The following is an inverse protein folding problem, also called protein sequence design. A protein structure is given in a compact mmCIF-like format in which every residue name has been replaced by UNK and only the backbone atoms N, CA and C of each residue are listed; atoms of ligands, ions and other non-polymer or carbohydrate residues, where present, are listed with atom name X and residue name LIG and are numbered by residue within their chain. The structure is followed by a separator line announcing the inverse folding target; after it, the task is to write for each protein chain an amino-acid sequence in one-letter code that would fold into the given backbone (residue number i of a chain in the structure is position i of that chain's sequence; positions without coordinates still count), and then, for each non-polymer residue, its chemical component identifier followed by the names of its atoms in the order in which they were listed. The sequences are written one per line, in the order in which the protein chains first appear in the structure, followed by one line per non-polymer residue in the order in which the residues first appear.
data_IF_925358602759
#
_entry.id   IF_925358602759
#
_cell.length_a   1.000
_cell.length_b   1.000
_cell.length_c   1.000
_cell.angle_alpha   90.00
_cell.angle_beta   90.00
_cell.angle_gamma   90.00
#
_symmetry.space_group_name_H-M   'P 1'
#
loop_
_entity.id
_entity.type
_entity.pdbx_description
1 polymer ?
#
# COMPACT_ATOMS: atom_id res chain seq x y z
N UNK A 1 12.61 11.41 -2.88
CA UNK A 1 11.47 11.97 -3.86
C UNK A 1 10.92 12.64 -3.30
N UNK A 2 10.18 13.75 -3.96
CA UNK A 2 9.21 14.75 -3.59
C UNK A 2 8.14 13.62 -3.04
N UNK A 3 7.45 12.67 -3.68
CA UNK A 3 6.37 11.70 -3.41
C UNK A 3 6.28 11.29 -2.25
N UNK A 4 8.10 10.53 -1.54
CA UNK A 4 8.30 10.20 -0.35
C UNK A 4 8.25 11.19 0.79
N UNK A 5 8.61 12.39 0.40
CA UNK A 5 8.30 13.39 1.37
C UNK A 5 6.77 13.98 1.45
N UNK A 6 6.22 13.94 0.74
CA UNK A 6 4.37 14.22 0.78
C UNK A 6 3.86 13.36 1.65
N UNK A 7 4.32 11.82 1.29
CA UNK A 7 3.94 10.90 1.91
C UNK A 7 3.74 10.67 3.32
N UNK A 8 4.91 11.24 3.54
CA UNK A 8 5.77 11.73 4.95
C UNK A 8 5.16 12.41 5.56
N UNK A 9 4.59 13.88 5.23
CA UNK A 9 3.86 15.23 5.45
C UNK A 9 2.36 14.68 5.89
N UNK A 10 1.90 14.23 4.77
CA UNK A 10 0.17 13.84 4.68
C UNK A 10 0.08 12.60 5.44
N UNK A 11 0.78 11.49 5.63
CA UNK A 11 0.60 10.50 6.52
C UNK A 11 -0.41 9.55 5.76
N UNK A 12 -0.68 8.49 6.15
CA UNK A 12 -2.00 7.92 5.39
C UNK A 12 -1.59 6.80 4.28
N UNK A 13 -2.16 5.86 3.71
CA UNK A 13 -2.13 5.23 2.82
C UNK A 13 -1.95 5.29 1.17
N UNK A 14 -0.81 4.70 0.52
CA UNK A 14 -1.28 4.45 -1.03
C UNK A 14 -1.17 2.98 -1.45
N UNK A 15 -3.35 3.81 -1.80
CA UNK A 15 -3.54 2.72 -2.94
C UNK A 15 -3.51 2.74 -4.44
N UNK A 16 -3.16 1.32 -4.97
CA UNK A 16 -2.79 1.37 -6.23
C UNK A 16 -4.10 0.80 -6.84
N UNK A 17 -4.80 1.05 -7.80
CA UNK A 17 -5.45 1.10 -8.26
C UNK A 17 -5.17 0.82 -9.96
N UNK A 18 -5.84 -0.82 -10.33
CA UNK A 18 -5.50 -1.00 -11.98
C UNK A 18 -6.92 -0.28 -13.11
N UNK A 19 -6.57 -0.20 -14.00
CA UNK A 19 -6.70 0.86 -14.89
C UNK A 19 -7.27 -0.43 -15.89
N UNK A 20 -8.95 -0.88 -16.21
CA UNK A 20 -8.99 -2.24 -16.96
C UNK A 20 -9.66 -1.70 -18.07
N UNK A 21 -8.75 -1.77 -19.19
CA UNK A 21 -9.35 -1.67 -20.79
C UNK A 21 -9.62 -3.28 -21.28
N UNK A 22 -10.55 -2.61 -22.01
CA UNK A 22 -11.52 -3.51 -22.54
C UNK A 22 -10.56 -4.59 -23.90
N UNK A 23 -9.72 -3.81 -24.22
CA UNK A 23 -8.83 -4.23 -25.68
C UNK A 23 -7.80 -4.60 -24.99
N UNK A 24 -7.25 -4.77 -24.27
CA UNK A 24 -6.26 -4.65 -23.24
C UNK A 24 -6.37 -6.45 -22.69
N UNK A 25 -5.82 -7.57 -22.98
CA UNK A 25 -6.29 -8.66 -22.50
C UNK A 25 -5.28 -8.92 -20.88
N UNK A 26 -5.91 -9.26 -20.07
CA UNK A 26 -5.19 -9.79 -18.77
C UNK A 26 -4.22 -11.07 -18.76
N UNK A 27 -3.47 -10.47 -17.99
CA UNK A 27 -2.49 -12.37 -17.43
C UNK A 27 -3.40 -13.09 -16.73
N UNK A 28 -4.27 -12.36 -15.88
CA UNK A 28 -5.38 -13.29 -14.68
C UNK A 28 -6.29 -13.19 -15.57
N UNK A 29 -7.29 -13.90 -16.31
CA UNK A 29 -8.71 -13.60 -16.72
C UNK A 29 -9.75 -13.34 -15.75
N UNK A 30 -9.49 -14.15 -14.56
CA UNK A 30 -10.28 -14.31 -13.53
C UNK A 30 -10.47 -12.35 -13.29
N UNK A 31 -9.78 -11.69 -13.56
CA UNK A 31 -9.40 -10.53 -12.47
C UNK A 31 -10.60 -9.85 -13.40
N UNK A 32 -11.93 -10.02 -13.23
CA UNK A 32 -12.73 -9.15 -14.07
C UNK A 32 -13.10 -7.66 -13.35
N UNK A 33 -12.53 -7.71 -12.22
CA UNK A 33 -12.53 -6.09 -11.63
C UNK A 33 -11.53 -5.86 -11.28
N UNK A 34 -11.67 -4.35 -10.79
CA UNK A 34 -10.12 -3.85 -10.13
C UNK A 34 -10.08 -4.52 -8.72
N UNK A 35 -9.14 -5.00 -8.29
CA UNK A 35 -8.54 -5.16 -6.94
C UNK A 35 -7.27 -4.34 -6.65
N UNK A 36 -7.64 -3.42 -4.97
CA UNK A 36 -6.96 -2.77 -5.19
C UNK A 36 -5.78 -2.93 -3.94
N UNK A 37 -4.55 -2.82 -4.44
CA UNK A 37 -3.43 -2.80 -2.70
C UNK A 37 -3.63 -1.46 -1.85
N UNK A 38 -4.02 -1.75 -0.85
CA UNK A 38 -3.42 -0.17 -0.05
C UNK A 38 -2.08 -0.77 1.17
N UNK A 39 -0.85 0.22 0.35
CA UNK A 39 0.48 -0.16 1.17
C UNK A 39 0.30 0.93 2.40
N UNK A 40 0.96 0.15 3.03
CA UNK A 40 1.29 1.03 4.03
C UNK A 40 2.86 1.82 3.90
N UNK A 41 3.16 2.87 3.38
CA UNK A 41 4.05 3.32 3.01
C UNK A 41 5.35 4.17 4.27
N UNK A 42 5.32 3.42 5.56
CA UNK A 42 5.74 3.97 6.23
C UNK A 42 6.75 2.43 7.21
N UNK A 43 8.44 2.92 7.20
CA UNK A 43 8.70 1.74 8.60
C UNK A 43 8.92 0.66 7.77
N UNK A 44 8.93 -0.82 8.40
CA UNK A 44 9.74 -1.72 8.22
C UNK A 44 10.97 -1.91 7.06
N UNK A 45 11.08 -2.55 6.58
CA UNK A 45 12.46 -2.51 5.53
C UNK A 45 12.77 -1.14 4.79
N UNK A 46 11.99 -0.10 4.49
CA UNK A 46 12.67 0.67 3.82
C UNK A 46 13.00 1.97 4.94
N UNK A 47 13.17 1.63 6.54
CA UNK A 47 13.61 2.49 7.17
C UNK A 47 14.29 1.86 8.16
N UNK A 48 14.68 0.28 7.73
CA UNK A 48 15.75 -0.69 8.49
C UNK A 48 17.01 0.05 8.66
N UNK A 49 18.03 -0.42 9.25
CA UNK A 49 19.21 -0.40 9.62
C UNK A 49 20.02 -1.22 9.68
N UNK A 50 20.84 -1.72 8.35
CA UNK A 50 21.25 -2.84 8.29
C UNK A 50 22.78 -2.68 8.11
N UNK A 51 23.61 -3.85 7.89
CA UNK A 51 25.18 -3.56 7.98
C UNK A 51 25.75 -5.05 8.47
N UNK A 52 27.34 -4.96 7.66
CA UNK A 52 27.86 -5.70 7.56
C UNK A 52 28.76 -6.90 8.77
N UNK A 53 28.28 -7.92 9.64
CA UNK A 53 29.20 -8.40 10.89
C UNK A 53 30.10 -8.73 10.03
N UNK A 54 31.12 -8.64 10.67
CA UNK A 54 32.69 -8.53 10.02
C UNK A 54 33.97 -10.11 10.79
N UNK A 55 33.06 -10.52 11.86
CA UNK A 55 33.13 -11.47 12.06
C UNK A 55 32.68 -12.49 13.62
N UNK A 56 33.14 -13.28 14.15
CA UNK A 56 32.74 -13.70 15.72
C UNK A 56 32.32 -12.73 15.78
N UNK A 57 31.19 -12.72 16.83
CA UNK A 57 30.42 -11.53 17.56
C UNK A 57 28.91 -11.84 17.90
N UNK A 58 29.15 -10.88 19.14
CA UNK A 58 27.25 -11.41 19.45
C UNK A 58 26.68 -10.23 19.05
N UNK A 59 25.70 -10.18 17.93
CA UNK A 59 24.51 -9.03 17.94
C UNK A 59 23.14 -9.13 19.11
N UNK A 60 23.24 -7.83 19.77
CA UNK A 60 21.95 -7.59 20.42
C UNK A 60 20.97 -6.13 20.16
N UNK A 61 19.88 -6.36 20.31
CA UNK A 61 18.71 -5.42 20.08
C UNK A 61 18.73 -4.59 21.58
N UNK A 62 18.72 -3.70 21.77
CA UNK A 62 18.90 -2.71 23.12
C UNK A 62 17.51 -1.44 22.54
N UNK A 63 16.59 -1.18 23.93
CA UNK A 63 15.78 -0.38 24.01
C UNK A 63 16.20 0.34 25.60
N UNK A 64 16.09 1.78 25.17
CA UNK A 64 16.25 2.25 26.53
C UNK A 64 15.17 3.43 26.83
N UNK A 65 14.14 3.26 27.90
CA UNK A 65 13.09 4.51 27.78
C UNK A 65 14.03 5.54 28.23
N UNK A 66 13.47 6.93 27.64
CA UNK A 66 13.94 8.59 27.53
C UNK A 66 14.25 8.47 28.54
N UNK A 67 13.41 8.53 29.86
CA UNK A 67 13.81 9.16 30.86
C UNK A 67 14.88 7.59 31.64
N UNK A 68 15.55 6.69 31.43
CA UNK A 68 16.41 5.83 31.73
C UNK A 68 15.41 4.39 32.48
N UNK A 69 14.57 4.99 33.07
CA UNK A 69 13.89 3.90 33.85
C UNK A 69 13.73 2.51 34.02
N UNK A 70 13.50 2.47 32.26
CA UNK A 70 13.50 1.13 31.97
C UNK A 70 14.42 1.21 30.78
N UNK A 71 14.79 -0.37 30.65
CA UNK A 71 16.33 -1.08 29.49
C UNK A 71 15.36 -2.49 28.97
N UNK A 72 15.19 -2.50 27.93
CA UNK A 72 15.16 -4.05 27.34
C UNK A 72 16.27 -4.36 26.30
N UNK A 73 16.82 -5.73 26.82
CA UNK A 73 17.77 -6.00 25.86
C UNK A 73 17.55 -7.06 25.39
N UNK A 74 17.84 -7.36 24.09
CA UNK A 74 17.61 -8.81 23.59
C UNK A 74 18.63 -9.20 23.01
N UNK A 75 19.12 -10.98 22.87
CA UNK A 75 20.39 -10.88 22.52
C UNK A 75 19.76 -11.98 21.15
N UNK A 76 20.20 -11.26 19.43
CA UNK A 76 19.37 -12.01 18.65
C UNK A 76 20.67 -13.18 18.01
N UNK A 77 21.58 -12.85 18.16
CA UNK A 77 22.22 -13.91 17.23
C UNK A 77 23.96 -13.92 17.54
N UNK A 78 25.03 -15.06 18.11
CA UNK A 78 25.90 -15.25 18.43
C UNK A 78 26.89 -16.04 17.22
N UNK A 79 27.29 -14.80 16.52
CA UNK A 79 27.55 -15.06 14.69
C UNK A 79 28.97 -15.77 15.30
N UNK A 80 29.68 -17.14 14.83
CA UNK A 80 30.77 -18.21 14.73
C UNK A 80 31.49 -17.11 13.20
N UNK A 81 31.12 -16.58 13.02
CA UNK A 81 32.02 -15.70 11.58
C UNK A 81 31.52 -14.75 10.79
N UNK A 82 31.72 -14.13 9.69
CA UNK A 82 30.90 -12.84 9.12
C UNK A 82 29.24 -13.16 8.24
N UNK A 83 28.69 -12.29 8.88
CA UNK A 83 27.53 -11.73 8.39
C UNK A 83 27.05 -10.94 8.09
N UNK A 84 25.66 -10.82 8.01
CA UNK A 84 24.78 -9.72 7.86
C UNK A 84 23.84 -9.24 8.88
N UNK A 85 23.30 -8.55 9.52
CA UNK A 85 22.25 -8.21 9.87
C UNK A 85 21.50 -7.01 9.48
N UNK A 86 20.41 -7.03 9.82
CA UNK A 86 19.13 -6.01 9.82
C UNK A 86 18.33 -5.83 11.27
N UNK A 87 17.44 -4.32 11.05
CA UNK A 87 16.97 -4.47 12.48
C UNK A 87 15.94 -3.13 11.64
N UNK A 88 14.15 -3.11 11.90
CA UNK A 88 13.33 -2.56 11.45
C UNK A 88 12.42 -2.20 12.50
N UNK A 89 12.01 -1.08 12.28
CA UNK A 89 10.76 -0.91 13.49
C UNK A 89 9.21 0.12 12.80
N UNK A 90 8.34 -0.30 13.53
CA UNK A 90 7.02 0.96 13.03
C UNK A 90 6.39 1.41 14.31
N UNK A 91 5.71 2.12 14.13
CA UNK A 91 4.71 3.40 15.00
C UNK A 91 3.44 2.57 15.36
N UNK A 92 2.63 2.41 16.41
CA UNK A 92 1.12 1.52 16.51
C UNK A 92 0.46 3.31 15.94
N UNK A 93 1.12 4.25 16.23
CA UNK A 93 0.54 5.75 15.44
C UNK A 93 0.49 5.63 13.85
N UNK A 94 0.99 5.07 13.69
CA UNK A 94 1.28 4.82 11.99
C UNK A 94 0.38 3.82 11.40
N UNK A 95 0.29 2.72 12.29
CA UNK A 95 -0.31 1.67 11.68
C UNK A 95 -1.64 2.15 11.91
N UNK A 96 -2.30 2.49 12.90
CA UNK A 96 -3.81 3.13 13.50
C UNK A 96 -4.59 3.99 12.14
N UNK A 97 -3.17 4.74 11.63
CA UNK A 97 -3.35 6.01 10.26
C UNK A 97 -3.87 5.08 8.77
N UNK A 98 -2.57 4.10 9.18
CA UNK A 98 -2.92 2.72 7.78
C UNK A 98 -4.31 2.28 7.82
N UNK A 99 -4.64 1.68 9.10
CA UNK A 99 -5.92 1.30 9.14
C UNK A 99 -7.11 2.28 8.95
N UNK A 100 -7.10 3.38 9.51
CA UNK A 100 -7.99 4.06 9.40
C UNK A 100 -8.22 4.52 7.74
N UNK A 101 -7.11 4.94 6.91
CA UNK A 101 -7.07 5.28 5.26
C UNK A 101 -7.79 3.89 4.53
N UNK A 102 -7.45 2.88 4.99
CA UNK A 102 -7.94 1.71 4.43
C UNK A 102 -9.48 1.16 4.79
N UNK A 103 -10.01 1.38 5.63
CA UNK A 103 -11.30 1.30 6.16
C UNK A 103 -12.16 2.73 5.35
N UNK A 104 -11.63 3.71 5.42
CA UNK A 104 -12.08 5.08 5.17
C UNK A 104 -12.68 4.69 3.51
N UNK A 105 -11.59 4.24 2.63
CA UNK A 105 -11.43 4.13 1.29
C UNK A 105 -12.05 2.49 0.62
N UNK A 106 -12.43 1.59 2.12
CA UNK A 106 -13.53 0.99 1.95
C UNK A 106 -15.01 0.71 1.90
N UNK A 107 -15.00 1.92 2.59
CA UNK A 107 -16.16 2.64 2.62
C UNK A 107 -16.78 3.64 1.11
N UNK A 108 -15.92 4.50 1.28
CA UNK A 108 -15.93 5.33 -0.25
C UNK A 108 -15.86 4.24 -1.68
N UNK A 109 -15.55 3.14 -1.88
CA UNK A 109 -15.71 1.84 -2.51
C UNK A 109 -16.68 1.12 -2.63
N UNK A 110 -17.45 0.83 -1.32
CA UNK A 110 -18.16 0.27 -0.62
C UNK A 110 -17.94 -1.22 -0.92
N UNK A 111 -15.94 -1.64 -0.74
CA UNK A 111 -15.64 -2.94 -0.78
C UNK A 111 -15.08 -3.53 0.42
N UNK A 112 -14.76 -4.39 0.59
CA UNK A 112 -14.28 -5.39 1.74
C UNK A 112 -12.94 -4.85 1.57
N UNK A 113 -11.73 -4.96 3.19
CA UNK A 113 -10.94 -5.02 3.39
C UNK A 113 -10.46 -5.92 3.96
N UNK A 114 -9.46 -6.77 3.60
CA UNK A 114 -8.49 -7.68 4.00
C UNK A 114 -6.99 -7.43 3.95
N UNK A 115 -6.49 -7.00 5.72
CA UNK A 115 -5.20 -7.33 5.88
C UNK A 115 -4.60 -8.73 6.22
N UNK A 116 -3.38 -8.33 4.90
CA UNK A 116 -2.60 -9.40 5.04
C UNK A 116 -1.19 -9.22 5.94
N UNK A 117 -0.86 -10.25 6.68
CA UNK A 117 0.41 -10.16 7.36
C UNK A 117 0.98 -11.63 7.81
N UNK A 118 1.82 -11.66 8.17
CA UNK A 118 2.70 -13.23 8.58
C UNK A 118 2.98 -13.24 9.71
N UNK A 119 1.74 -12.94 10.66
CA UNK A 119 1.97 -13.01 12.35
C UNK A 119 1.83 -14.46 12.42
N UNK A 120 1.77 -15.01 12.11
CA UNK A 120 2.18 -16.65 12.33
C UNK A 120 3.71 -16.95 12.70
N UNK A 121 4.76 -16.22 11.69
CA UNK A 121 6.10 -16.20 12.03
C UNK A 121 6.44 -15.10 13.21
N UNK A 122 6.13 -13.51 12.30
CA UNK A 122 6.34 -12.56 13.20
C UNK A 122 5.46 -12.27 13.84
N UNK A 123 5.13 -13.07 15.18
CA UNK A 123 4.28 -12.78 16.10
C UNK A 123 4.02 -11.59 16.79
N UNK A 124 4.91 -10.84 16.71
CA UNK A 124 4.82 -9.50 18.11
C UNK A 124 4.84 -8.68 16.99
N UNK A 125 5.67 -8.41 15.85
CA UNK A 125 6.04 -7.29 15.07
C UNK A 125 4.11 -7.61 14.46
N UNK A 126 4.13 -8.52 12.99
CA UNK A 126 3.35 -8.65 12.46
C UNK A 126 1.62 -8.62 13.60
N UNK A 127 1.73 -9.14 14.36
CA UNK A 127 0.38 -9.25 15.56
C UNK A 127 0.01 -8.25 15.83
N UNK A 128 1.13 -7.06 15.67
CA UNK A 128 0.33 -5.64 16.21
C UNK A 128 -0.06 -5.28 15.42
N UNK A 129 -0.10 -5.10 14.13
CA UNK A 129 -0.98 -5.30 12.90
C UNK A 129 -2.02 -5.40 12.86
N UNK A 130 -2.30 -6.76 13.12
CA UNK A 130 -3.41 -7.68 13.16
C UNK A 130 -4.14 -6.73 14.21
N UNK A 131 -3.63 -6.15 15.43
CA UNK A 131 -4.37 -6.47 16.75
C UNK A 131 -4.82 -4.74 16.58
N UNK A 132 -3.93 -3.79 16.21
CA UNK A 132 -4.26 -2.46 15.70
C UNK A 132 -6.37 -2.31 14.68
N UNK A 133 -5.31 -3.09 13.65
CA UNK A 133 -6.40 -3.00 12.44
C UNK A 133 -7.83 -3.16 13.80
N UNK A 134 -7.60 -4.41 13.96
CA UNK A 134 -8.98 -5.24 14.59
C UNK A 134 -9.78 -4.22 15.64
N UNK A 135 -9.00 -3.36 17.01
CA UNK A 135 -9.05 -2.34 17.60
C UNK A 135 -9.50 -1.40 16.85
N UNK A 136 -8.87 -0.63 15.70
CA UNK A 136 -9.55 0.63 14.86
C UNK A 136 -10.52 0.40 14.54
N UNK A 137 -10.76 -1.55 13.82
CA UNK A 137 -12.24 -1.47 13.23
C UNK A 137 -13.36 -1.23 14.04
N UNK A 138 -13.11 -2.12 15.27
CA UNK A 138 -13.96 -2.35 16.46
C UNK A 138 -15.07 -1.49 16.76
N UNK A 139 -13.75 -0.13 17.11
CA UNK A 139 -14.14 1.12 17.95
C UNK A 139 -14.94 2.01 17.05
N UNK A 140 -13.97 2.19 15.46
CA UNK A 140 -14.22 3.00 14.63
C UNK A 140 -15.70 3.01 13.62
N UNK A 141 -14.98 1.41 13.32
CA UNK A 141 -15.55 1.07 11.20
C UNK A 141 -16.85 0.00 11.71
N UNK A 142 -17.32 -0.58 12.54
CA UNK A 142 -18.05 -1.75 12.55
C UNK A 142 -19.42 -1.47 12.40
N UNK A 143 -20.07 -0.71 12.85
CA UNK A 143 -21.42 -0.30 12.86
C UNK A 143 -21.39 0.03 10.98
N UNK A 144 -20.39 1.02 10.35
CA UNK A 144 -20.57 1.60 9.43
C UNK A 144 -20.00 0.76 8.43
N UNK A 145 -19.43 -0.61 8.33
CA UNK A 145 -18.81 -1.24 7.47
C UNK A 145 -20.71 -2.79 7.84
N UNK A 146 -20.88 -2.96 8.70
CA UNK A 146 -22.42 -3.62 8.70
C UNK A 146 -23.45 -3.07 8.28
N UNK A 147 -23.89 -1.29 8.58
CA UNK A 147 -24.72 -0.84 7.78
C UNK A 147 -24.38 -0.56 5.81
N UNK A 148 -23.46 -1.01 5.08
CA UNK A 148 -22.65 -0.84 4.24
C UNK A 148 -22.61 -2.46 3.48
N UNK A 149 -22.69 -3.59 4.48
CA UNK A 149 -22.58 -4.28 3.84
C UNK A 149 -21.48 -4.90 3.18
N UNK A 150 -20.52 -4.34 3.78
CA UNK A 150 -18.95 -5.12 3.43
C UNK A 150 -18.41 -5.15 4.91
N UNK A 151 -17.31 -6.22 4.41
CA UNK A 151 -16.60 -6.67 6.14
C UNK A 151 -15.11 -6.61 5.98
N UNK A 152 -14.53 -6.30 7.01
CA UNK A 152 -13.05 -6.27 7.44
C UNK A 152 -12.81 -8.14 7.46
N UNK A 153 -11.82 -8.57 7.07
CA UNK A 153 -11.15 -9.63 7.55
C UNK A 153 -9.38 -9.58 7.60
N UNK A 154 -8.88 -10.61 8.34
CA UNK A 154 -7.22 -10.72 8.73
C UNK A 154 -6.89 -11.90 7.97
N UNK A 155 -5.78 -11.92 6.97
CA UNK A 155 -5.52 -12.60 6.21
C UNK A 155 -4.01 -13.53 6.43
N UNK A 156 -3.79 -14.52 6.26
CA UNK A 156 -2.06 -14.50 6.53
C UNK A 156 -2.07 -14.60 4.49
N UNK A 157 -0.25 -13.63 4.38
CA UNK A 157 -0.31 -13.19 3.45
C UNK A 157 0.00 -14.32 2.26
N UNK A 158 0.19 -15.56 2.35
CA UNK A 158 0.02 -16.39 1.24
C UNK A 158 -1.34 -16.96 1.30
N UNK A 159 -1.87 -17.15 2.81
CA UNK A 159 -3.71 -17.29 1.64
C UNK A 159 -4.49 -16.17 1.05
N UNK A 160 -3.93 -15.40 1.79
CA UNK A 160 -4.38 -13.68 0.81
C UNK A 160 -4.17 -13.97 -0.81
N UNK A 161 -2.50 -14.12 -0.93
CA UNK A 161 -2.19 -14.45 -2.27
C UNK A 161 -2.72 -15.27 -3.11
N UNK A 162 -3.33 -16.38 -2.33
CA UNK A 162 -3.98 -17.66 -3.11
C UNK A 162 -5.56 -17.33 -3.46
N UNK A 163 -5.80 -16.19 -2.26
CA UNK A 163 -7.38 -15.71 -2.80
C UNK A 163 -7.25 -14.74 -3.75
N UNK A 164 -6.18 -13.91 -3.77
CA UNK A 164 -6.35 -13.41 -4.96
C UNK A 164 -5.94 -13.50 -6.45
N UNK A 165 -5.65 -14.74 -6.75
CA UNK A 165 -5.32 -15.78 -7.74
C UNK A 165 -6.65 -16.01 -7.83
N UNK A 166 -7.48 -16.43 -7.46
CA UNK A 166 -8.81 -17.05 -7.73
C UNK A 166 -10.09 -16.05 -7.82
N UNK A 167 -9.99 -15.15 -7.04
CA UNK A 167 -11.12 -14.13 -7.16
C UNK A 167 -11.36 -13.22 -8.28
N UNK A 168 -12.41 -12.45 -8.24
CA UNK A 168 -12.83 -11.15 -9.14
C UNK A 168 -12.06 -10.18 -8.82
N UNK A 169 -12.11 -9.57 -7.87
CA UNK A 169 -11.76 -7.85 -7.57
C UNK A 169 -12.72 -7.40 -6.64
N UNK A 170 -13.03 -6.14 -6.96
CA UNK A 170 -13.63 -5.71 -5.56
C UNK A 170 -13.31 -5.62 -4.52
N UNK A 171 -12.18 -5.64 -4.12
CA UNK A 171 -11.39 -5.17 -2.59
C UNK A 171 -10.25 -4.85 -2.66
N UNK A 172 -10.02 -4.49 -1.05
CA UNK A 172 -8.85 -3.41 -0.51
C UNK A 172 -8.04 -4.86 0.00
N UNK A 173 -6.78 -4.87 -0.69
CA UNK A 173 -6.02 -5.36 -0.39
C UNK A 173 -4.88 -4.85 0.86
N UNK A 174 -4.98 -4.40 2.05
CA UNK A 174 -4.08 -3.61 3.02
C UNK A 174 -2.91 -4.95 3.01
N UNK A 175 -2.00 -4.28 2.41
CA UNK A 175 -0.41 -4.82 2.85
C UNK A 175 0.59 -3.75 3.56
N UNK A 176 1.52 -4.34 4.59
CA UNK A 176 3.04 -3.91 4.91
C UNK A 176 3.41 -3.38 3.89
N UNK A 177 4.37 -2.23 4.18
CA UNK A 177 5.37 -1.83 3.59
C UNK A 177 6.14 -2.30 2.15
N UNK A 178 6.64 -3.52 2.59
CA UNK A 178 7.16 -4.02 1.40
C UNK A 178 6.31 -5.56 0.37
N UNK A 179 5.53 -5.72 1.33
CA UNK A 179 4.29 -6.93 0.82
C UNK A 179 3.56 -6.28 -0.20
N UNK A 180 2.95 -4.68 0.31
CA UNK A 180 2.18 -3.92 -0.78
C UNK A 180 3.12 -3.16 -1.87
N UNK A 181 4.25 -3.16 -2.02
CA UNK A 181 5.21 -2.54 -3.16
C UNK A 181 5.24 -4.16 -3.69
N UNK A 182 5.72 -4.99 -3.53
CA UNK A 182 5.88 -6.67 -4.27
C UNK A 182 4.41 -6.77 -5.39
N UNK A 183 3.14 -6.53 -4.09
CA UNK A 183 2.00 -7.46 -4.68
C UNK A 183 1.70 -5.77 -5.70
N UNK A 184 1.39 -4.52 -5.36
CA UNK A 184 0.76 -3.61 -6.17
C UNK A 184 1.85 -4.05 -7.91
N UNK A 185 3.21 -3.99 -8.33
CA UNK A 185 3.61 -4.35 -8.97
C UNK A 185 2.91 -5.94 -9.24
N UNK A 186 3.31 -7.01 -9.03
CA UNK A 186 2.33 -8.06 -9.40
C UNK A 186 0.78 -7.90 -9.76
N UNK A 187 0.09 -7.02 -9.12
CA UNK A 187 -1.31 -6.74 -9.69
C UNK A 187 -1.38 -6.36 -10.62
N UNK A 188 -0.54 -5.01 -11.08
CA UNK A 188 -0.34 -4.37 -11.87
C UNK A 188 -0.07 -5.30 -13.96
N UNK A 189 1.20 -6.24 -13.51
CA UNK A 189 1.27 -6.94 -14.27
C UNK A 189 0.44 -7.77 -14.60
N UNK A 190 -0.76 -8.40 -13.75
CA UNK A 190 -1.93 -9.30 -14.04
C UNK A 190 -2.83 -8.41 -14.54
N UNK A 191 -3.18 -7.43 -14.55
CA UNK A 191 -3.97 -6.58 -15.45
C UNK A 191 -3.52 -5.98 -16.53
N UNK A 192 -2.12 -6.21 -16.89
CA UNK A 192 -1.97 -5.78 -18.70
C UNK A 192 -0.24 -5.67 -18.15
N UNK A 193 -0.37 -4.17 -17.44
CA UNK A 193 1.32 -3.28 -17.20
C UNK A 193 0.83 -2.34 -16.02
N UNK A 194 2.47 -1.98 -15.80
CA UNK A 194 2.29 -1.12 -14.60
C UNK A 194 2.06 0.54 -15.19
N UNK A 195 2.05 0.79 -16.66
CA UNK A 195 1.76 1.96 -16.90
C UNK A 195 -0.31 1.72 -17.22
N UNK A 196 -0.69 0.77 -16.93
CA UNK A 196 -2.49 0.94 -16.19
C UNK A 196 -2.57 1.18 -14.90
N UNK A 197 -1.70 1.29 -13.82
CA UNK A 197 -2.26 1.31 -12.82
C UNK A 197 -2.29 3.00 -12.53
N UNK A 198 -3.02 3.26 -11.80
CA UNK A 198 -2.89 4.67 -10.61
C UNK A 198 -2.59 4.60 -9.17
N UNK A 199 -1.60 5.36 -8.91
CA UNK A 199 -1.38 5.61 -7.02
C UNK A 199 -2.04 6.84 -6.49
N UNK A 200 -3.04 6.60 -5.46
CA UNK A 200 -4.12 7.36 -4.73
C UNK A 200 -3.18 7.34 -3.49
N UNK A 201 -2.20 8.51 -2.78
CA UNK A 201 -2.51 8.52 -1.22
C UNK A 201 -3.79 8.96 -0.49
N UNK A 202 -3.91 8.61 0.17
CA UNK A 202 -5.50 9.28 0.90
C UNK A 202 -5.07 9.43 2.82
N UNK A 203 -5.39 10.51 3.16
CA UNK A 203 -5.07 10.89 4.40
C UNK A 203 -5.73 10.05 5.67
N UNK A 204 -5.36 9.90 6.33
CA UNK A 204 -6.41 8.95 7.55
C UNK A 204 -7.91 9.55 7.77
N UNK A 205 -8.07 10.74 7.76
CA UNK A 205 -9.28 11.90 7.58
C UNK A 205 -10.49 11.42 6.64
N UNK A 206 -9.25 10.80 5.45
CA UNK A 206 -10.37 10.48 4.33
C UNK A 206 -10.43 11.78 3.47
N UNK A 207 -9.81 12.93 3.64
CA UNK A 207 -10.33 14.71 2.80
C UNK A 207 -9.34 14.88 2.09
N UNK A 208 -7.75 14.57 2.85
CA UNK A 208 -6.67 14.97 1.86
C UNK A 208 -6.66 13.66 1.31
N UNK A 209 -6.57 13.99 -0.18
CA UNK A 209 -5.61 13.01 -1.31
C UNK A 209 -4.43 13.93 -2.23
N UNK A 210 -3.75 12.94 -2.50
CA UNK A 210 -2.77 12.91 -3.44
C UNK A 210 -3.10 11.64 -4.58
N UNK A 211 -3.04 12.17 -5.83
CA UNK A 211 -2.97 11.19 -6.99
C UNK A 211 -1.81 11.34 -8.18
N UNK A 212 -1.69 10.26 -8.60
CA UNK A 212 -0.15 10.39 -9.55
C UNK A 212 -0.53 9.20 -10.25
N UNK A 213 0.53 8.93 -11.18
CA UNK A 213 0.95 7.88 -11.72
C UNK A 213 1.57 6.42 -11.34
N UNK A 214 1.32 5.50 -11.35
CA UNK A 214 2.09 4.50 -10.10
C UNK A 214 3.26 4.33 -11.04
N UNK A 215 4.22 4.74 -11.74
CA UNK A 215 4.98 4.26 -12.55
C UNK A 215 5.98 5.80 -12.77
N UNK A 216 6.96 5.32 -13.21
CA UNK A 216 8.58 6.91 -13.01
C UNK A 216 7.93 7.22 -14.64
N UNK A 217 9.23 8.67 -14.66
CA UNK A 217 9.16 8.91 -16.01
C UNK A 217 9.91 8.67 -17.35
N UNK A 218 10.25 6.79 -17.54
CA UNK A 218 10.55 6.34 -18.58
C UNK A 218 11.48 7.34 -19.03
N UNK A 219 12.70 7.21 -18.34
CA UNK A 219 13.65 7.89 -18.73
C UNK A 219 14.88 6.95 -19.82
N UNK A 220 14.13 5.72 -20.08
CA UNK A 220 15.33 5.33 -21.12
C UNK A 220 14.29 5.69 -22.11
N UNK A 221 13.12 5.73 -22.49
CA UNK A 221 12.43 5.97 -23.33
C UNK A 221 12.71 7.57 -24.09
N UNK A 222 12.99 8.47 -23.31
CA UNK A 222 13.18 9.92 -23.41
C UNK A 222 15.03 9.48 -24.24
N UNK A 223 15.82 9.00 -23.65
CA UNK A 223 16.80 8.96 -24.12
C UNK A 223 16.89 8.01 -25.47
N UNK A 224 16.38 7.19 -25.96
CA UNK A 224 15.98 6.29 -27.06
C UNK A 224 15.41 8.01 -28.15
N UNK A 225 14.28 8.89 -27.70
CA UNK A 225 13.80 9.41 -28.82
C UNK A 225 14.88 10.51 -28.87
N UNK A 226 15.63 10.89 -27.73
CA UNK A 226 16.63 11.72 -28.22
C UNK A 226 17.81 11.36 -28.90
N UNK A 227 17.89 9.98 -29.51
CA UNK A 227 19.01 9.92 -30.33
C UNK A 227 18.03 9.39 -31.80
N UNK A 228 16.78 9.94 -31.95
CA UNK A 228 15.95 9.82 -33.31
C UNK A 228 15.24 8.54 -33.53
N UNK A 229 15.15 7.21 -32.39
CA UNK A 229 14.79 6.19 -32.21
C UNK A 229 13.53 6.56 -32.21
N UNK A 230 12.53 5.34 -32.80
CA UNK A 230 10.90 5.60 -32.40
C UNK A 230 10.87 5.06 -31.05
N UNK A 231 9.89 5.71 -30.15
CA UNK A 231 9.36 5.31 -29.21
C UNK A 231 7.46 5.52 -28.97
N UNK A 232 7.46 4.93 -27.41
CA UNK A 232 5.67 5.31 -27.73
C UNK A 232 5.49 5.88 -26.09
N UNK A 233 4.49 6.23 -25.84
CA UNK A 233 4.10 7.02 -24.69
C UNK A 233 2.45 6.77 -24.02
N UNK A 234 2.52 6.35 -23.47
CA UNK A 234 0.84 5.58 -22.96
C UNK A 234 0.53 7.16 -21.36
N UNK A 235 -0.07 7.82 -22.02
CA UNK A 235 -0.85 8.93 -20.96
C UNK A 235 -1.42 8.41 -19.79
N UNK A 236 -2.15 6.94 -20.45
CA UNK A 236 -3.22 6.75 -19.71
C UNK A 236 -3.48 6.69 -18.20
N UNK A 237 -2.50 6.65 -17.31
CA UNK A 237 -2.22 6.61 -15.90
C UNK A 237 -2.20 7.87 -15.34
N UNK A 238 -1.89 8.84 -15.99
CA UNK A 238 -1.34 10.29 -15.15
C UNK A 238 -3.33 11.12 -16.36
N UNK A 239 -4.05 10.62 -16.73
CA UNK A 239 -5.27 10.59 -17.18
C UNK A 239 -5.98 10.14 -16.21
N UNK A 240 -5.88 9.35 -15.99
CA UNK A 240 -6.80 8.80 -14.51
C UNK A 240 -6.06 9.00 -13.26
N UNK A 241 -5.09 9.74 -13.19
CA UNK A 241 -4.82 10.01 -11.67
C UNK A 241 -5.38 11.86 -11.39
N UNK A 242 -5.13 12.34 -12.74
CA UNK A 242 -6.21 13.74 -12.81
C UNK A 242 -7.71 13.33 -12.33
N UNK A 243 -7.97 12.73 -13.37
CA UNK A 243 -9.72 12.24 -12.97
C UNK A 243 -9.84 11.46 -11.49
N UNK A 244 -9.19 10.85 -11.25
CA UNK A 244 -9.28 10.10 -9.54
C UNK A 244 -9.29 11.74 -8.30
N UNK A 245 -8.18 12.50 -8.59
CA UNK A 245 -8.10 13.51 -7.88
C UNK A 245 -9.02 14.31 -7.87
N UNK A 246 -10.04 14.74 -9.19
CA UNK A 246 -11.09 15.38 -9.59
C UNK A 246 -12.32 15.23 -9.17
N UNK A 247 -12.57 13.26 -9.22
CA UNK A 247 -14.09 12.79 -8.02
C UNK A 247 -13.72 13.22 -7.20
N UNK A 248 -13.12 13.11 -6.39
CA UNK A 248 -12.26 13.02 -4.54
C UNK A 248 -13.07 14.47 -4.20
N UNK A 249 -12.05 15.83 -5.23
CA UNK A 249 -12.55 17.00 -5.54
C UNK A 249 -14.14 17.40 -5.60
N UNK A 250 -14.68 16.66 -6.63
CA UNK A 250 -16.00 17.03 -6.58
C UNK A 250 -16.87 16.21 -5.50
N UNK A 251 -16.63 15.02 -5.14
CA UNK A 251 -17.72 14.38 -3.88
C UNK A 251 -17.19 15.60 -2.72
N UNK A 252 -15.93 15.79 -2.11
CA UNK A 252 -15.80 17.09 -1.33
C UNK A 252 -16.88 18.14 -1.39
N UNK A 253 -17.04 18.77 -2.53
CA UNK A 253 -17.90 20.29 -2.95
C UNK A 253 -19.17 19.47 -3.62
N UNK A 254 -19.56 18.47 -3.45
CA UNK A 254 -21.33 18.00 -3.74
C UNK A 254 -21.21 18.30 -5.42
N UNK A 255 -20.13 18.44 -5.76
CA UNK A 255 -20.04 18.79 -7.38
C UNK A 255 -20.73 17.68 -8.97
N UNK A 256 -21.80 17.41 -8.72
CA UNK A 256 -22.26 16.69 -9.70
C UNK A 256 -21.78 16.47 -11.38
N UNK A 257 -21.93 17.77 -11.78
CA UNK A 257 -21.31 18.39 -13.02
C UNK A 257 -19.94 17.78 -13.39
N UNK A 258 -18.66 18.04 -12.27
CA UNK A 258 -17.22 17.42 -12.08
C UNK A 258 -17.18 15.89 -12.24
N UNK A 259 -18.03 15.32 -11.48
CA UNK A 259 -18.07 13.97 -11.05
C UNK A 259 -18.94 13.07 -12.27
N UNK A 260 -19.92 13.97 -13.14
CA UNK A 260 -20.26 13.37 -14.74
C UNK A 260 -18.93 13.30 -15.59
N UNK A 261 -18.41 14.55 -15.48
CA UNK A 261 -17.45 14.76 -16.60
C UNK A 261 -15.73 13.64 -16.44
N UNK A 262 -15.57 13.43 -14.97
CA UNK A 262 -14.82 12.50 -15.19
C UNK A 262 -14.66 10.78 -15.32
N UNK A 263 -16.56 10.75 -14.89
CA UNK A 263 -16.70 9.21 -14.80
C UNK A 263 -16.87 9.03 -16.46
N UNK A 264 -17.26 10.18 -17.15
CA UNK A 264 -17.54 9.97 -18.82
C UNK A 264 -16.21 9.82 -19.26
N UNK A 265 -14.79 10.53 -18.88
CA UNK A 265 -13.67 10.53 -19.66
C UNK A 265 -12.84 9.02 -19.19
N UNK A 266 -12.97 8.44 -18.18
CA UNK A 266 -12.55 6.90 -17.72
C UNK A 266 -13.60 5.82 -17.77
#
# INVERSE_FOLDING_TARGET
SPNGTIRNIIGGTVFREPIICKNIPKLVPSWTDPLIIGRHAFGDQYRATDFTVPGKGKLEIKWTAEDGTDERKYEVFNFPGPGIALSMYNLDKSIEDFARSCFNYGLIKKWPVYLSTKNTILKRYDGRFKDIFQEVFEKEFKDKFEKNKIIYEHRLIDDMVACAMKWHGKYIWACKNYDGDVQSDTVAQGYGSLGLMTSVLLAPDGKTMEAEAAHGTVTRHYRLHQKGKETSTNPIASIFAWTRGLIHRAELDSNDKLLIFCNLLE
#
